data_IF_896394035764
#
_entry.id   IF_896394035764
#
_cell.length_a   1.000
_cell.length_b   1.000
_cell.length_c   1.000
_cell.angle_alpha   90.00
_cell.angle_beta   90.00
_cell.angle_gamma   90.00
#
_symmetry.space_group_name_H-M   'P 1'
#
loop_
_entity.id
_entity.type
_entity.pdbx_description
1 polymer ?
#
# COMPACT_ATOMS: atom_id res chain seq x y z
N UNK A 1 3.57 -28.94 -30.66
CA UNK A 1 4.87 -29.51 -29.58
C UNK A 1 4.24 -29.15 -27.94
N UNK A 2 4.04 -30.15 -27.15
CA UNK A 2 3.14 -30.12 -26.26
C UNK A 2 4.38 -29.95 -25.47
N UNK A 3 3.96 -28.63 -24.76
CA UNK A 3 5.43 -28.34 -23.48
C UNK A 3 4.99 -29.42 -22.09
N UNK A 4 5.77 -30.08 -21.99
CA UNK A 4 5.40 -31.27 -20.64
C UNK A 4 5.72 -29.66 -19.57
N UNK A 5 4.89 -29.84 -18.32
CA UNK A 5 4.96 -28.63 -17.57
C UNK A 5 6.30 -28.74 -16.64
N UNK A 6 6.72 -28.25 -16.53
CA UNK A 6 8.02 -27.72 -15.80
C UNK A 6 7.64 -28.62 -14.61
N UNK A 7 8.52 -29.23 -13.74
CA UNK A 7 7.92 -29.74 -12.20
C UNK A 7 8.81 -28.72 -11.87
N UNK A 8 8.36 -28.60 -10.05
CA UNK A 8 8.12 -26.90 -9.72
C UNK A 8 9.35 -27.84 -8.66
N UNK A 9 10.57 -27.03 -8.29
CA UNK A 9 11.63 -27.38 -7.99
C UNK A 9 11.20 -27.67 -6.50
N UNK A 10 11.61 -28.64 -5.66
CA UNK A 10 12.06 -29.07 -4.60
C UNK A 10 13.41 -29.28 -3.98
N UNK A 11 14.14 -28.49 -2.76
CA UNK A 11 15.33 -28.85 -2.65
C UNK A 11 15.11 -29.66 -0.78
N UNK A 12 15.69 -30.96 -0.89
CA UNK A 12 16.05 -31.55 0.35
C UNK A 12 16.77 -31.37 0.56
N UNK A 13 17.30 -31.33 2.31
CA UNK A 13 18.43 -30.76 2.58
C UNK A 13 18.56 -31.82 4.20
N UNK A 14 19.43 -32.71 3.97
CA UNK A 14 19.59 -33.65 5.40
C UNK A 14 21.18 -34.66 5.22
N UNK A 15 21.72 -34.63 6.39
CA UNK A 15 22.84 -34.96 6.01
C UNK A 15 23.43 -36.76 5.96
N UNK A 16 22.07 -37.64 6.34
CA UNK A 16 22.10 -39.00 5.79
C UNK A 16 21.86 -39.16 4.48
N UNK A 17 22.65 -39.92 3.24
CA UNK A 17 22.06 -40.57 2.49
C UNK A 17 20.21 -40.94 2.11
N UNK A 18 20.37 -41.55 3.46
CA UNK A 18 19.14 -42.81 2.94
C UNK A 18 18.41 -42.19 3.21
N UNK A 19 17.96 -41.04 4.24
CA UNK A 19 17.00 -40.31 4.90
C UNK A 19 16.43 -39.27 2.77
N UNK A 20 17.57 -38.34 2.34
CA UNK A 20 17.88 -37.29 1.07
C UNK A 20 16.97 -38.82 0.17
N UNK A 21 17.54 -40.15 0.14
CA UNK A 21 17.18 -40.65 -1.40
C UNK A 21 15.61 -41.21 -1.37
N UNK A 22 14.86 -41.55 0.19
CA UNK A 22 13.66 -41.72 0.62
C UNK A 22 12.87 -40.49 0.30
N UNK A 23 13.12 -39.35 0.66
CA UNK A 23 12.13 -38.25 0.19
C UNK A 23 12.47 -38.39 -1.34
N UNK A 24 13.45 -38.07 -1.77
CA UNK A 24 13.57 -37.73 -3.32
C UNK A 24 12.67 -38.33 -4.15
N UNK A 25 13.02 -39.89 -3.65
CA UNK A 25 12.01 -40.98 -4.51
C UNK A 25 10.30 -40.81 -3.98
N UNK A 26 10.00 -40.58 -2.89
CA UNK A 26 8.17 -39.95 -2.39
C UNK A 26 7.81 -38.79 -3.69
N UNK A 27 8.72 -37.56 -3.66
CA UNK A 27 8.35 -36.58 -4.25
C UNK A 27 9.01 -36.65 -5.71
N UNK A 28 9.85 -37.53 -6.33
CA UNK A 28 10.03 -37.56 -7.76
C UNK A 28 8.93 -37.46 -8.53
N UNK A 29 8.35 -37.69 -8.43
CA UNK A 29 6.52 -37.90 -9.32
C UNK A 29 5.96 -36.89 -9.28
N UNK A 30 6.13 -35.67 -8.92
CA UNK A 30 5.12 -34.49 -8.87
C UNK A 30 6.40 -33.56 -9.34
N UNK A 31 7.56 -33.33 -8.33
CA UNK A 31 8.41 -32.27 -8.38
C UNK A 31 10.21 -32.91 -8.98
N UNK A 32 10.68 -31.47 -9.18
CA UNK A 32 11.99 -31.61 -9.55
C UNK A 32 12.77 -31.45 -8.38
N UNK A 33 13.02 -32.44 -8.12
CA UNK A 33 14.20 -32.12 -6.47
C UNK A 33 15.30 -32.57 -6.46
N UNK A 34 15.82 -31.87 -5.93
CA UNK A 34 17.39 -31.17 -5.98
C UNK A 34 17.40 -31.77 -4.62
N UNK A 35 18.98 -32.36 -3.90
CA UNK A 35 19.43 -32.69 -2.73
C UNK A 35 20.67 -32.02 -2.79
N UNK A 36 20.66 -31.34 -1.50
CA UNK A 36 21.83 -31.28 -0.55
C UNK A 36 22.25 -31.56 0.50
N UNK A 37 23.87 -32.19 0.86
CA UNK A 37 24.22 -33.07 2.23
C UNK A 37 24.28 -32.44 3.38
N UNK A 38 24.11 -30.79 2.93
CA UNK A 38 24.70 -29.40 4.53
C UNK A 38 24.25 -28.36 4.09
N UNK A 39 24.34 -27.88 4.60
CA UNK A 39 23.58 -26.51 4.63
C UNK A 39 24.43 -25.37 3.56
N UNK A 40 25.88 -25.56 3.65
CA UNK A 40 26.32 -24.32 2.47
C UNK A 40 26.18 -25.32 1.40
N UNK A 41 25.85 -26.53 0.85
CA UNK A 41 25.62 -26.96 -0.45
C UNK A 41 24.13 -26.23 -0.79
N UNK A 42 23.32 -26.57 0.43
CA UNK A 42 22.15 -25.71 0.50
C UNK A 42 21.73 -24.50 -0.15
N UNK A 43 22.70 -23.92 0.50
CA UNK A 43 22.66 -21.79 0.30
C UNK A 43 23.68 -21.95 -1.22
N UNK A 44 24.55 -22.74 -1.50
CA UNK A 44 24.71 -22.80 -3.13
C UNK A 44 23.42 -22.86 -3.82
N UNK A 45 22.75 -23.95 -3.97
CA UNK A 45 22.16 -24.27 -4.75
C UNK A 45 20.31 -23.04 -4.51
N UNK A 46 20.31 -22.56 -3.37
CA UNK A 46 19.50 -21.38 -3.33
C UNK A 46 20.35 -20.24 -4.14
N UNK A 47 20.85 -20.04 -4.30
CA UNK A 47 21.75 -18.87 -4.82
C UNK A 47 21.65 -18.66 -6.34
N UNK A 48 21.94 -19.83 -6.54
CA UNK A 48 21.76 -20.37 -7.98
C UNK A 48 20.85 -19.99 -8.71
N UNK A 49 19.67 -21.05 -8.55
CA UNK A 49 18.19 -21.19 -8.90
C UNK A 49 17.34 -21.85 -7.26
N UNK A 50 16.60 -20.95 -7.25
CA UNK A 50 16.05 -21.20 -5.92
C UNK A 50 14.82 -21.64 -6.18
N UNK A 51 14.65 -22.49 -5.27
CA UNK A 51 13.74 -24.00 -4.87
C UNK A 51 12.34 -23.16 -4.56
N UNK A 52 10.97 -24.00 -4.97
CA UNK A 52 10.11 -23.17 -4.58
C UNK A 52 9.79 -24.07 -3.32
N UNK A 53 10.36 -25.67 -2.72
CA UNK A 53 9.92 -25.69 -1.03
C UNK A 53 11.32 -26.28 -0.56
N UNK A 54 12.26 -25.78 0.23
CA UNK A 54 13.40 -26.23 1.17
C UNK A 54 13.09 -27.31 2.33
N UNK A 55 13.22 -28.48 2.37
CA UNK A 55 12.86 -29.41 3.02
C UNK A 55 14.16 -29.35 3.86
N UNK A 56 14.30 -29.01 5.20
CA UNK A 56 15.69 -29.27 6.02
C UNK A 56 15.31 -29.81 6.87
N UNK A 57 16.09 -30.60 7.08
CA UNK A 57 16.86 -31.26 8.44
C UNK A 57 16.91 -30.56 9.77
N UNK A 58 16.46 -30.64 10.79
CA UNK A 58 17.09 -29.51 11.90
C UNK A 58 18.74 -30.32 12.25
N UNK A 59 18.65 -31.30 11.84
CA UNK A 59 20.20 -31.72 13.34
C UNK A 59 21.37 -31.73 11.98
N UNK A 60 22.11 -31.12 11.75
CA UNK A 60 23.00 -31.06 10.49
C UNK A 60 24.68 -31.02 11.16
N UNK A 61 25.40 -31.14 10.78
CA UNK A 61 26.83 -31.45 10.92
C UNK A 61 27.36 -29.72 10.78
N UNK A 62 28.18 -29.00 11.70
CA UNK A 62 28.39 -27.51 10.77
C UNK A 62 27.34 -26.57 11.47
N UNK A 63 26.24 -26.09 10.45
CA UNK A 63 25.65 -25.70 10.49
C UNK A 63 24.13 -26.04 10.26
N UNK A 64 22.59 -25.74 11.25
CA UNK A 64 21.90 -26.54 11.54
C UNK A 64 21.23 -25.66 10.63
N UNK A 65 19.93 -26.62 10.48
CA UNK A 65 18.53 -26.18 9.24
C UNK A 65 18.01 -25.36 9.90
N UNK A 66 17.76 -24.81 11.62
CA UNK A 66 17.31 -23.49 11.76
C UNK A 66 18.57 -22.30 11.13
N UNK A 67 19.39 -22.07 11.32
CA UNK A 67 20.16 -21.31 10.87
C UNK A 67 20.05 -21.43 8.84
N UNK A 68 20.43 -22.30 8.54
CA UNK A 68 20.15 -22.35 6.72
C UNK A 68 18.35 -21.71 6.69
N UNK A 69 17.79 -21.85 7.55
CA UNK A 69 16.24 -21.55 7.14
C UNK A 69 15.84 -20.00 6.94
N UNK A 70 17.23 -19.31 7.76
CA UNK A 70 16.84 -18.26 8.03
C UNK A 70 18.00 -17.44 6.74
N UNK A 71 18.81 -18.12 6.15
CA UNK A 71 19.53 -17.48 5.38
C UNK A 71 18.88 -17.56 4.11
N UNK A 72 17.94 -18.78 3.78
CA UNK A 72 17.17 -18.51 2.70
C UNK A 72 15.92 -18.08 2.55
N UNK A 73 15.46 -17.57 3.91
CA UNK A 73 14.94 -16.58 4.16
C UNK A 73 15.51 -15.10 3.58
N UNK A 74 16.28 -14.84 3.89
CA UNK A 74 17.15 -13.27 3.73
C UNK A 74 17.18 -13.31 2.63
N UNK A 75 17.73 -14.67 1.62
CA UNK A 75 18.51 -14.93 0.23
C UNK A 75 17.16 -14.82 -1.23
N UNK A 76 16.10 -15.51 -0.40
CA UNK A 76 15.14 -16.07 -1.49
C UNK A 76 13.73 -16.37 -0.17
N UNK A 77 13.30 -14.88 0.08
CA UNK A 77 11.83 -14.56 0.83
C UNK A 77 10.65 -15.27 -0.04
N UNK A 78 10.58 -15.80 -1.06
CA UNK A 78 9.54 -16.65 -1.57
C UNK A 78 9.95 -18.17 -1.93
N UNK A 79 10.98 -18.68 -1.25
CA UNK A 79 11.32 -19.80 -0.96
C UNK A 79 10.41 -20.78 0.43
N UNK A 80 9.58 -21.80 0.24
CA UNK A 80 9.00 -21.77 1.26
C UNK A 80 9.75 -23.32 2.30
N UNK A 81 10.17 -23.05 3.41
CA UNK A 81 11.01 -23.56 4.12
C UNK A 81 10.01 -24.47 4.84
N UNK A 82 10.13 -25.80 5.08
CA UNK A 82 9.92 -26.80 5.56
C UNK A 82 10.99 -27.68 6.45
N UNK A 83 10.69 -27.32 7.92
CA UNK A 83 11.78 -28.23 8.62
C UNK A 83 11.08 -29.72 8.98
N UNK A 84 11.98 -30.85 8.79
CA UNK A 84 12.81 -32.53 9.52
C UNK A 84 12.59 -32.28 10.77
N UNK A 85 12.80 -32.89 11.48
CA UNK A 85 12.97 -32.92 13.27
C UNK A 85 12.59 -33.92 13.49
N UNK A 86 13.62 -34.68 15.03
CA UNK A 86 13.28 -36.24 15.96
C UNK A 86 11.85 -35.38 17.09
N UNK A 87 11.38 -36.43 17.17
CA UNK A 87 10.63 -36.39 18.23
C UNK A 87 10.94 -36.02 19.91
N UNK A 88 12.00 -35.55 19.87
CA UNK A 88 12.93 -34.94 21.31
C UNK A 88 12.70 -33.38 20.73
N UNK A 89 12.70 -32.93 19.83
CA UNK A 89 12.64 -31.49 19.80
C UNK A 89 11.72 -30.90 19.59
N UNK A 90 10.72 -31.53 19.93
CA UNK A 90 9.35 -30.75 19.96
C UNK A 90 9.04 -28.74 20.79
N UNK A 91 9.29 -28.94 21.72
CA UNK A 91 9.62 -28.03 22.28
C UNK A 91 10.37 -26.91 21.69
N UNK A 92 11.57 -26.72 20.54
CA UNK A 92 12.47 -26.23 20.02
C UNK A 92 11.53 -26.45 18.64
N UNK A 93 10.05 -26.64 18.16
CA UNK A 93 9.84 -26.44 16.99
C UNK A 93 8.63 -25.38 17.30
N UNK A 94 8.32 -25.47 18.60
CA UNK A 94 7.41 -23.91 18.38
C UNK A 94 8.07 -22.42 18.80
N UNK A 95 9.08 -22.44 18.82
CA UNK A 95 10.31 -21.22 18.89
C UNK A 95 10.83 -21.04 17.46
N UNK A 96 10.71 -22.21 16.57
CA UNK A 96 10.91 -22.14 15.35
C UNK A 96 9.96 -21.91 14.24
N UNK A 97 8.90 -21.94 14.66
CA UNK A 97 7.67 -21.34 13.98
C UNK A 97 7.55 -19.65 13.81
N UNK A 98 8.00 -19.13 14.64
CA UNK A 98 8.72 -17.75 15.19
C UNK A 98 9.92 -17.57 14.33
N UNK A 99 10.34 -18.14 13.94
CA UNK A 99 11.77 -18.15 12.97
C UNK A 99 11.05 -18.80 11.52
N UNK A 100 10.04 -18.26 11.09
CA UNK A 100 9.30 -18.64 9.35
C UNK A 100 9.49 -20.04 8.49
N UNK A 101 9.81 -20.77 9.47
CA UNK A 101 9.28 -22.11 8.57
C UNK A 101 8.07 -22.26 8.79
N UNK A 102 7.16 -22.63 7.41
CA UNK A 102 5.63 -22.42 7.01
C UNK A 102 4.86 -24.02 7.70
N UNK A 103 5.27 -25.05 7.58
CA UNK A 103 5.47 -26.49 8.05
C UNK A 103 6.63 -27.11 9.05
N UNK A 104 6.37 -28.36 9.83
CA UNK A 104 7.31 -28.97 10.63
C UNK A 104 6.68 -30.46 10.48
N UNK A 105 7.82 -31.35 10.01
CA UNK A 105 8.03 -32.95 9.92
C UNK A 105 8.38 -33.86 10.58
N UNK A 106 7.69 -34.62 11.66
CA UNK A 106 8.26 -35.18 13.16
C UNK A 106 8.40 -36.35 12.11
N UNK A 107 9.97 -37.18 12.41
CA UNK A 107 10.63 -38.28 12.09
C UNK A 107 10.21 -38.97 12.98
N UNK A 108 9.97 -40.34 12.99
CA UNK A 108 9.88 -40.73 11.64
C UNK A 108 8.09 -40.24 11.21
N UNK A 109 8.39 -39.76 9.41
CA UNK A 109 7.00 -39.51 8.68
C UNK A 109 6.92 -40.39 7.64
N UNK A 110 5.73 -40.26 6.95
CA UNK A 110 5.30 -41.35 6.20
C UNK A 110 5.22 -40.55 4.81
N UNK A 111 5.18 -41.10 3.89
CA UNK A 111 4.93 -40.41 2.16
C UNK A 111 3.74 -39.53 2.11
N UNK A 112 2.96 -39.33 2.53
CA UNK A 112 1.36 -39.00 2.40
C UNK A 112 1.55 -37.68 3.31
N UNK A 113 2.38 -37.28 4.18
CA UNK A 113 2.43 -36.44 5.27
C UNK A 113 3.42 -35.68 4.30
N UNK A 114 4.48 -36.26 3.90
CA UNK A 114 5.70 -35.35 3.38
C UNK A 114 5.07 -34.69 2.09
N UNK A 115 4.25 -35.69 1.16
CA UNK A 115 3.76 -34.88 -0.04
C UNK A 115 2.32 -33.93 0.58
N UNK A 116 1.51 -33.80 1.54
CA UNK A 116 0.84 -32.94 2.47
C UNK A 116 1.45 -31.43 2.53
N UNK A 117 2.58 -32.12 3.23
CA UNK A 117 3.51 -30.24 3.54
C UNK A 117 3.97 -29.77 2.47
N UNK A 118 4.71 -30.23 1.52
CA UNK A 118 5.39 -29.89 0.56
C UNK A 118 4.37 -29.11 -0.75
N UNK A 119 2.67 -29.90 -0.75
CA UNK A 119 1.69 -29.19 -1.08
C UNK A 119 1.72 -28.19 -0.63
N UNK A 120 1.48 -27.50 0.49
CA UNK A 120 1.57 -26.64 0.90
C UNK A 120 2.38 -25.95 0.80
N UNK A 121 3.84 -25.77 0.46
CA UNK A 121 5.03 -25.07 0.76
C UNK A 121 5.08 -24.61 -0.64
N UNK A 122 4.46 -25.40 -1.74
CA UNK A 122 4.17 -24.81 -3.02
C UNK A 122 3.15 -24.06 -2.97
N UNK A 123 2.24 -24.15 -2.68
CA UNK A 123 1.14 -22.91 -2.45
C UNK A 123 1.59 -22.00 -1.96
N UNK A 124 2.06 -22.13 -0.83
CA UNK A 124 2.16 -21.16 -0.46
C UNK A 124 3.23 -19.66 -1.12
N UNK A 125 4.48 -20.59 -1.63
CA UNK A 125 5.45 -20.47 -2.77
C UNK A 125 4.83 -19.57 -4.16
N UNK A 126 3.56 -19.98 -4.39
CA UNK A 126 3.15 -19.35 -5.22
C UNK A 126 2.31 -17.77 -4.86
N UNK A 127 1.61 -18.14 -3.91
CA UNK A 127 1.01 -17.26 -3.07
C UNK A 127 1.97 -16.04 -2.76
N UNK A 128 3.09 -16.28 -2.64
CA UNK A 128 3.82 -15.12 -2.33
C UNK A 128 4.83 -15.04 -3.59
N UNK A 129 4.85 -15.27 -4.50
CA UNK A 129 5.43 -14.78 -5.82
C UNK A 129 4.44 -13.97 -6.58
N UNK A 130 3.51 -14.09 -6.84
CA UNK A 130 2.24 -13.42 -7.10
C UNK A 130 1.83 -12.48 -6.52
N UNK A 131 2.00 -12.31 -5.01
CA UNK A 131 1.87 -11.38 -4.21
C UNK A 131 3.25 -10.07 -4.27
N UNK A 132 3.84 -10.46 -4.46
CA UNK A 132 5.31 -9.74 -4.80
C UNK A 132 5.16 -9.10 -6.36
N UNK A 133 4.95 -10.42 -7.55
CA UNK A 133 4.61 -9.54 -8.78
C UNK A 133 4.12 -8.84 -8.91
N UNK A 134 2.80 -8.57 -7.99
CA UNK A 134 1.85 -7.72 -8.65
C UNK A 134 2.47 -6.38 -7.32
N UNK A 135 3.02 -6.42 -6.43
CA UNK A 135 3.77 -5.19 -6.05
C UNK A 135 4.94 -4.57 -7.16
N UNK A 136 5.13 -5.35 -7.36
CA UNK A 136 6.12 -4.59 -8.61
C UNK A 136 5.63 -3.74 -9.66
N UNK A 137 4.32 -4.55 -10.19
CA UNK A 137 3.82 -4.27 -11.06
C UNK A 137 2.94 -3.06 -11.14
N UNK A 138 2.38 -2.86 -9.64
CA UNK A 138 1.72 -1.83 -9.30
C UNK A 138 2.88 -0.25 -8.81
N UNK A 139 3.75 -0.78 -8.63
CA UNK A 139 5.12 -0.04 -8.60
C UNK A 139 5.50 1.06 -9.89
N UNK A 140 6.09 -0.22 -10.86
CA UNK A 140 6.18 -0.06 -12.09
C UNK A 140 5.12 0.88 -12.75
N UNK A 141 3.94 0.71 -12.66
CA UNK A 141 2.67 1.52 -12.94
C UNK A 141 2.63 2.67 -12.71
N UNK A 142 2.56 2.64 -11.16
CA UNK A 142 2.09 4.19 -10.10
C UNK A 142 3.67 5.16 -10.80
N UNK A 143 5.25 4.51 -11.21
CA UNK A 143 6.29 5.70 -11.84
C UNK A 143 5.83 5.69 -13.29
N UNK A 144 5.27 5.01 -14.21
CA UNK A 144 5.04 5.19 -15.00
C UNK A 144 4.11 6.12 -15.42
N UNK A 145 3.03 6.23 -14.31
CA UNK A 145 1.80 7.59 -14.38
C UNK A 145 2.60 8.58 -13.76
N UNK A 146 3.21 8.44 -12.65
CA UNK A 146 4.17 9.78 -12.33
C UNK A 146 4.95 10.28 -13.32
N UNK A 147 5.16 9.56 -14.28
CA UNK A 147 6.39 10.15 -15.36
C UNK A 147 5.41 11.23 -16.29
N UNK A 148 4.35 10.51 -16.94
CA UNK A 148 2.96 10.69 -17.98
C UNK A 148 2.74 12.12 -17.72
N UNK A 149 2.64 12.38 -16.20
CA UNK A 149 2.05 13.06 -15.59
C UNK A 149 2.49 14.63 -15.82
N UNK A 150 4.18 14.00 -15.08
CA UNK A 150 5.10 15.30 -15.33
C UNK A 150 5.28 15.94 -16.82
N UNK A 151 5.24 14.96 -17.72
CA UNK A 151 5.53 15.02 -18.72
C UNK A 151 4.82 15.72 -19.37
N UNK A 152 3.04 15.94 -18.96
CA UNK A 152 2.10 16.49 -19.70
C UNK A 152 2.13 18.07 -18.61
N UNK A 153 2.32 17.99 -17.53
CA UNK A 153 2.36 19.12 -17.25
C UNK A 153 3.58 20.38 -17.55
N UNK A 154 4.42 19.69 -17.45
CA UNK A 154 5.72 20.70 -18.48
C UNK A 154 5.22 20.42 -19.96
N UNK A 155 4.44 20.15 -20.65
CA UNK A 155 3.82 20.61 -21.89
C UNK A 155 2.72 21.94 -21.62
N UNK A 156 2.31 22.17 -20.45
CA UNK A 156 1.05 22.87 -20.01
C UNK A 156 2.07 24.45 -19.81
N UNK A 157 2.04 25.58 -20.30
CA UNK A 157 2.27 26.54 -19.27
C UNK A 157 1.34 27.17 -18.39
N UNK A 158 2.02 27.09 -16.89
CA UNK A 158 0.83 27.16 -15.92
C UNK A 158 0.83 28.42 -15.50
N UNK A 159 0.65 29.67 -15.84
CA UNK A 159 0.73 31.21 -15.74
C UNK A 159 -0.38 31.70 -15.06
N UNK A 160 -1.09 31.17 -15.12
CA UNK A 160 -2.65 31.53 -14.45
C UNK A 160 -3.84 30.78 -14.49
N UNK A 161 -4.98 31.33 -13.83
CA UNK A 161 -5.66 30.59 -13.35
C UNK A 161 -6.49 29.65 -14.48
N UNK A 162 -7.32 30.60 -15.74
CA UNK A 162 -7.08 29.32 -16.94
C UNK A 162 -6.54 28.85 -17.30
N UNK A 163 -4.88 28.37 -17.31
CA UNK A 163 -4.10 26.98 -17.36
C UNK A 163 -4.16 26.66 -16.14
N UNK A 164 -4.36 26.91 -15.53
CA UNK A 164 -4.95 25.49 -14.15
C UNK A 164 -6.19 25.20 -13.75
N UNK A 165 -7.15 25.26 -14.63
CA UNK A 165 -8.73 25.09 -14.87
C UNK A 165 -8.36 24.01 -16.11
N UNK A 166 -7.64 24.44 -17.32
CA UNK A 166 -7.55 23.51 -18.47
C UNK A 166 -6.77 22.12 -18.14
N UNK A 167 -5.49 22.39 -17.29
CA UNK A 167 -4.81 21.69 -16.79
C UNK A 167 -5.44 20.58 -15.49
N UNK A 168 -6.60 21.26 -14.98
CA UNK A 168 -7.16 20.09 -13.61
C UNK A 168 -8.22 19.55 -14.93
N UNK A 169 -8.98 19.81 -15.45
CA UNK A 169 -9.73 19.64 -16.62
C UNK A 169 -9.14 18.43 -17.66
N UNK A 170 -8.42 18.75 -17.66
CA UNK A 170 -7.57 17.80 -19.07
C UNK A 170 -7.34 16.83 -17.92
N UNK A 171 -6.17 16.67 -16.85
CA UNK A 171 -5.87 15.70 -15.92
C UNK A 171 -7.17 14.62 -15.15
N UNK A 172 -8.29 15.09 -15.45
CA UNK A 172 -9.30 14.97 -14.38
C UNK A 172 -10.28 14.01 -15.78
N UNK A 173 -10.01 13.79 -17.37
CA UNK A 173 -10.96 13.59 -18.16
C UNK A 173 -11.38 12.04 -18.07
N UNK A 174 -10.15 11.30 -17.66
CA UNK A 174 -10.75 10.15 -16.94
C UNK A 174 -11.98 9.92 -15.77
N UNK A 175 -11.87 10.59 -15.13
CA UNK A 175 -13.31 10.83 -14.19
C UNK A 175 -13.44 12.70 -13.56
N UNK A 176 -14.67 12.66 -14.09
CA UNK A 176 -15.22 13.94 -14.44
C UNK A 176 -15.83 14.42 -12.67
N UNK A 177 -15.86 13.08 -11.99
CA UNK A 177 -16.36 13.66 -10.55
C UNK A 177 -15.29 14.30 -9.85
N UNK A 178 -14.18 13.75 -10.09
CA UNK A 178 -13.39 14.79 -9.53
C UNK A 178 -13.02 16.04 -9.63
N UNK A 179 -12.97 16.09 -10.96
CA UNK A 179 -13.06 17.80 -11.55
C UNK A 179 -14.32 18.38 -10.30
N UNK A 180 -15.26 17.98 -10.59
CA UNK A 180 -15.99 18.90 -9.26
C UNK A 180 -16.18 18.69 -8.35
N UNK A 181 -15.19 17.65 -7.56
CA UNK A 181 -15.29 17.83 -6.38
C UNK A 181 -14.54 18.30 -6.28
N UNK A 182 -13.16 18.31 -6.76
CA UNK A 182 -11.92 19.57 -6.55
C UNK A 182 -12.61 21.04 -6.44
N UNK A 183 -13.87 21.59 -7.44
CA UNK A 183 -14.16 22.89 -7.05
C UNK A 183 -15.01 23.36 -6.23
N UNK A 184 -16.05 22.29 -5.74
CA UNK A 184 -16.55 22.00 -4.47
C UNK A 184 -15.87 22.25 -3.39
N UNK A 185 -14.42 21.45 -3.10
CA UNK A 185 -14.17 21.48 -2.17
C UNK A 185 -13.20 22.78 -1.81
N UNK A 186 -12.93 24.03 -3.00
CA UNK A 186 -12.54 24.76 -2.95
C UNK A 186 -12.92 26.16 -2.52
N UNK A 187 -14.40 25.82 -3.19
CA UNK A 187 -15.70 26.79 -2.90
C UNK A 187 -15.91 26.74 -1.36
N UNK A 188 -15.75 25.69 -0.78
CA UNK A 188 -15.97 25.54 0.57
C UNK A 188 -14.81 25.85 1.36
N UNK A 189 -13.80 25.78 0.91
CA UNK A 189 -12.73 25.90 1.75
C UNK A 189 -12.25 27.21 1.44
N UNK A 190 -12.36 27.83 0.65
CA UNK A 190 -12.73 29.77 0.87
C UNK A 190 -13.82 30.64 1.56
N UNK A 191 -14.84 30.10 1.18
CA UNK A 191 -16.15 30.33 2.36
C UNK A 191 -16.11 30.13 3.60
N UNK A 192 -15.22 29.02 4.34
CA UNK A 192 -14.87 28.78 5.46
C UNK A 192 -13.53 29.86 5.95
N UNK A 193 -12.74 30.10 5.21
CA UNK A 193 -11.26 30.71 5.30
C UNK A 193 -12.02 32.53 5.72
N UNK A 194 -12.96 32.90 4.29
CA UNK A 194 -13.33 34.36 4.71
C UNK A 194 -14.14 34.03 6.29
N UNK A 195 -14.74 33.27 6.28
CA UNK A 195 -15.69 33.21 7.70
C UNK A 195 -14.65 33.31 8.80
N UNK A 196 -13.62 33.01 8.85
CA UNK A 196 -12.45 32.79 10.04
C UNK A 196 -11.67 33.87 9.65
N UNK A 197 -11.67 35.45 8.72
CA UNK A 197 -10.73 36.49 8.64
C UNK A 197 -9.66 36.26 7.91
N UNK A 198 -9.54 35.08 7.28
CA UNK A 198 -8.23 34.98 6.64
C UNK A 198 -7.82 35.59 5.30
N UNK A 199 -6.90 36.55 5.70
CA UNK A 199 -6.34 37.72 4.53
C UNK A 199 -6.57 36.77 3.11
N UNK A 200 -7.32 38.14 2.07
CA UNK A 200 -7.31 37.97 0.68
C UNK A 200 -6.04 37.23 0.04
N UNK A 201 -5.23 38.09 0.94
CA UNK A 201 -3.75 37.45 0.15
C UNK A 201 -3.18 36.03 -0.05
N UNK A 202 -4.14 35.11 0.73
CA UNK A 202 -3.86 33.94 1.29
C UNK A 202 -4.50 32.91 0.75
N UNK A 203 -5.48 33.71 0.06
CA UNK A 203 -7.12 32.56 -0.41
C UNK A 203 -6.15 32.26 -1.71
N UNK A 204 -5.64 32.56 -2.61
CA UNK A 204 -5.22 32.07 -3.98
C UNK A 204 -4.74 31.26 -3.79
N UNK A 205 -3.76 30.63 -2.70
CA UNK A 205 -2.78 29.86 -2.79
C UNK A 205 -3.36 28.78 -1.99
N UNK A 206 -4.35 28.87 -1.19
CA UNK A 206 -5.94 28.00 -0.64
C UNK A 206 -6.35 27.24 -1.41
N UNK A 207 -7.10 28.02 -2.69
CA UNK A 207 -7.79 27.85 -3.92
C UNK A 207 -7.35 26.88 -4.66
N UNK A 208 -5.84 27.29 -4.77
CA UNK A 208 -5.22 26.54 -5.63
C UNK A 208 -4.32 25.35 -5.28
N UNK A 209 -4.32 25.25 -3.92
CA UNK A 209 -4.82 23.68 -2.79
C UNK A 209 -5.18 23.12 -3.04
N UNK A 210 -6.52 23.43 -2.50
CA UNK A 210 -8.15 22.73 -2.85
C UNK A 210 -8.08 22.12 -4.02
N UNK A 211 -7.98 22.89 -5.43
CA UNK A 211 -8.18 22.46 -6.61
C UNK A 211 -7.37 21.11 -6.72
N UNK A 212 -6.08 21.09 -6.37
CA UNK A 212 -4.82 19.95 -6.34
C UNK A 212 -5.13 19.38 -5.63
N UNK A 213 -5.61 19.09 -4.11
CA UNK A 213 -5.11 18.54 -3.13
C UNK A 213 -5.38 16.75 -3.38
N UNK A 214 -5.86 17.01 -4.54
CA UNK A 214 -5.97 14.84 -4.83
C UNK A 214 -5.30 14.74 -6.15
N UNK A 215 -4.39 15.86 -6.61
CA UNK A 215 -4.38 15.33 -7.78
C UNK A 215 -2.93 14.28 -8.45
N UNK A 216 -2.41 14.11 -6.90
CA UNK A 216 -1.56 12.43 -7.32
C UNK A 216 -2.08 11.20 -7.24
N UNK A 217 -3.27 11.52 -6.87
CA UNK A 217 -4.58 10.27 -7.25
C UNK A 217 -4.49 9.55 -8.14
N UNK A 218 -4.24 10.67 -9.26
CA UNK A 218 -3.74 10.06 -10.98
C UNK A 218 -3.02 9.32 -11.05
N UNK A 219 -1.36 9.48 -10.26
CA UNK A 219 -0.47 8.26 -10.54
C UNK A 219 -1.04 6.98 -9.40
N UNK A 220 -1.60 7.02 -8.86
CA UNK A 220 -2.20 5.66 -8.01
C UNK A 220 -3.09 4.87 -9.07
N UNK A 221 -2.25 3.37 -9.34
CA UNK A 221 -2.92 2.87 -10.21
C UNK A 221 -4.54 2.25 -10.70
N UNK A 222 -5.07 2.13 -11.34
CA UNK A 222 -6.35 2.02 -11.22
C UNK A 222 -6.96 1.11 -10.53
N UNK A 223 -6.32 -0.80 -10.62
CA UNK A 223 -6.56 -1.51 -9.75
C UNK A 223 -6.67 -1.65 -8.23
N UNK A 224 -6.00 0.03 -8.04
CA UNK A 224 -6.17 0.09 -6.39
C UNK A 224 -7.08 1.22 -6.26
N UNK A 225 -7.36 2.12 -7.12
CA UNK A 225 -8.29 3.23 -6.83
C UNK A 225 -9.91 2.94 -7.18
N UNK A 226 -9.49 2.17 -8.37
CA UNK A 226 -11.21 1.45 -8.77
C UNK A 226 -11.32 0.15 -8.20
N UNK A 227 -10.95 -0.40 -7.28
CA UNK A 227 -11.16 -1.50 -6.48
C UNK A 227 -12.67 -1.62 -6.22
N UNK A 228 -13.04 -2.74 -6.23
CA UNK A 228 -14.60 -3.20 -6.24
C UNK A 228 -14.88 -3.89 -5.23
N UNK A 229 -14.01 -3.91 -4.15
CA UNK A 229 -13.52 -4.25 -2.96
C UNK A 229 -12.94 -3.48 -1.78
N UNK A 230 -12.94 -3.99 -0.47
CA UNK A 230 -12.20 -3.13 0.81
C UNK A 230 -10.88 -3.33 -0.04
N UNK A 231 -9.82 -2.11 0.66
CA UNK A 231 -8.03 -2.41 -0.01
C UNK A 231 -7.72 -3.22 1.16
N UNK A 232 -6.58 -3.66 0.88
CA UNK A 232 -5.73 -4.69 1.63
C UNK A 232 -4.71 -3.25 2.79
N UNK A 233 -4.59 -3.65 3.43
CA UNK A 233 -3.27 -2.51 4.25
C UNK A 233 -2.06 -1.87 3.36
N UNK A 234 -1.83 -2.33 2.70
CA UNK A 234 -0.82 -2.20 1.40
C UNK A 234 -0.62 -1.96 0.40
N UNK A 235 -2.48 -1.82 -0.01
CA UNK A 235 -3.13 -0.50 -0.83
C UNK A 235 -3.72 0.30 -0.60
N UNK A 236 -4.15 0.24 0.87
CA UNK A 236 -4.35 1.53 1.58
C UNK A 236 -3.10 2.57 1.91
N UNK A 237 -1.40 1.66 2.46
CA UNK A 237 -0.57 2.51 2.40
C UNK A 237 -0.21 3.68 0.65
N UNK A 238 -0.32 2.71 -0.05
CA UNK A 238 -0.51 3.08 -1.43
C UNK A 238 -1.34 4.54 -2.23
N UNK A 239 -2.37 4.05 -1.59
CA UNK A 239 -3.47 5.17 -1.89
C UNK A 239 -2.83 6.77 -0.89
N UNK A 240 -2.14 6.12 0.40
CA UNK A 240 -1.72 7.05 1.21
C UNK A 240 -1.01 8.04 0.93
N UNK A 241 0.26 7.57 -0.38
CA UNK A 241 1.42 8.79 -1.13
C UNK A 241 0.97 9.72 -1.89
N UNK A 242 -0.47 9.38 -1.91
CA UNK A 242 -1.21 10.41 -2.78
C UNK A 242 -0.88 12.10 -2.63
N UNK A 243 -0.74 12.48 -1.28
CA UNK A 243 -1.00 14.11 -1.29
C UNK A 243 0.94 13.96 -1.33
N UNK A 244 1.60 13.53 -0.96
CA UNK A 244 3.38 13.75 -1.35
C UNK A 244 3.25 13.65 -2.87
N UNK A 245 2.96 12.68 -3.95
CA UNK A 245 3.22 12.64 -5.27
C UNK A 245 2.30 14.12 -5.79
N UNK A 246 1.38 14.36 -5.45
CA UNK A 246 0.47 15.37 -5.48
C UNK A 246 1.28 16.88 -5.32
N UNK A 247 2.13 16.80 -4.03
CA UNK A 247 3.35 18.04 -3.88
C UNK A 247 4.39 18.14 -4.89
N UNK A 248 4.65 16.69 -5.15
CA UNK A 248 5.98 16.52 -5.93
C UNK A 248 5.75 16.63 -7.35
N UNK A 249 4.43 16.41 -7.97
CA UNK A 249 4.60 16.48 -9.53
C UNK A 249 4.07 18.07 -9.35
N UNK A 250 3.72 19.17 -8.36
CA UNK A 250 3.25 20.45 -9.19
C UNK A 250 4.48 21.00 -8.50
N UNK A 251 5.61 20.22 -7.83
CA UNK A 251 6.48 21.21 -7.38
C UNK A 251 7.02 22.04 -8.63
N UNK A 252 7.83 22.95 -8.52
CA UNK A 252 8.23 23.53 -9.72
C UNK A 252 7.58 24.52 -10.87
N UNK A 253 6.43 24.76 -10.28
CA UNK A 253 5.51 25.39 -11.48
C UNK A 253 5.07 26.97 -10.50
N UNK A 254 5.60 28.23 -11.06
CA UNK A 254 5.82 29.15 -10.33
C UNK A 254 4.80 29.80 -9.54
N UNK A 255 3.74 29.44 -10.44
CA UNK A 255 2.17 29.88 -10.41
C UNK A 255 1.28 29.53 -8.58
N UNK A 256 1.65 28.27 -8.76
CA UNK A 256 1.10 27.16 -7.40
C UNK A 256 2.28 27.46 -6.25
N UNK A 257 3.52 27.37 -6.50
CA UNK A 257 4.42 27.24 -5.59
C UNK A 257 4.23 27.37 -3.86
N UNK A 258 3.15 28.65 -3.76
CA UNK A 258 2.53 28.57 -2.41
C UNK A 258 1.69 27.04 -1.99
N UNK A 259 1.32 26.46 -2.88
CA UNK A 259 0.18 25.22 -2.81
C UNK A 259 0.64 24.44 -2.46
N UNK A 260 1.92 23.77 -2.73
CA UNK A 260 3.03 22.81 -2.64
C UNK A 260 2.79 22.21 -1.10
N UNK A 261 3.36 22.96 -0.22
CA UNK A 261 3.00 22.93 1.06
C UNK A 261 1.60 22.36 1.78
N UNK A 262 0.62 22.88 0.85
CA UNK A 262 -0.95 22.87 1.70
C UNK A 262 -1.39 21.35 1.22
N UNK A 263 -0.94 21.42 -0.19
CA UNK A 263 -1.54 19.98 -0.71
C UNK A 263 -0.65 18.94 -0.17
N UNK A 264 0.54 18.62 0.10
CA UNK A 264 1.13 17.53 0.62
C UNK A 264 0.25 17.70 2.34
N UNK A 265 0.01 18.38 3.17
CA UNK A 265 -0.11 17.93 4.90
C UNK A 265 -2.19 18.06 4.21
N UNK A 266 -2.59 18.49 2.74
CA UNK A 266 -4.21 18.63 2.87
C UNK A 266 -5.47 17.56 3.66
N UNK A 267 -4.20 15.99 4.06
CA UNK A 267 -4.86 14.78 4.87
C UNK A 267 -4.30 14.48 6.11
N UNK A 268 -3.57 15.48 6.81
CA UNK A 268 -3.00 15.80 7.95
C UNK A 268 -4.04 15.83 8.66
N UNK A 269 -4.12 15.42 10.20
CA UNK A 269 -4.97 14.98 11.10
C UNK A 269 -4.92 15.75 12.43
N UNK A 270 -5.55 17.05 13.10
CA UNK A 270 -5.11 17.67 14.22
C UNK A 270 -4.61 16.95 15.51
N UNK A 271 -4.61 15.53 15.76
CA UNK A 271 -4.24 14.32 16.58
C UNK A 271 -2.70 13.95 16.18
N UNK A 272 -2.80 14.05 15.06
CA UNK A 272 -1.70 13.61 14.08
C UNK A 272 -1.71 11.70 13.85
N UNK A 273 -2.85 11.73 13.81
CA UNK A 273 -3.14 10.25 12.71
C UNK A 273 -3.34 10.31 11.29
N UNK A 274 -2.94 11.47 10.78
CA UNK A 274 -2.84 11.98 9.45
C UNK A 274 -2.23 11.22 9.10
N UNK A 275 -1.69 11.46 7.22
CA UNK A 275 -0.34 11.27 6.49
C UNK A 275 -0.57 12.92 5.27
N UNK A 276 0.75 12.34 4.74
CA UNK A 276 1.46 11.45 4.91
C UNK A 276 2.98 11.67 5.85
N UNK A 277 2.93 12.86 6.65
CA UNK A 277 4.58 13.07 7.62
C UNK A 277 3.54 13.04 8.76
N UNK A 278 2.62 12.71 9.52
CA UNK A 278 1.82 12.62 10.78
C UNK A 278 2.56 13.91 11.91
N UNK A 279 1.79 14.77 11.35
CA UNK A 279 1.97 16.78 11.95
C UNK A 279 0.68 16.61 12.47
N UNK A 280 1.05 17.53 13.94
CA UNK A 280 0.39 17.59 14.67
C UNK A 280 -0.11 19.31 15.16
N UNK A 281 -1.42 19.91 14.86
CA UNK A 281 -1.99 20.90 15.22
C UNK A 281 -1.65 22.17 14.59
N UNK A 282 -1.08 23.08 14.87
CA UNK A 282 -0.06 24.07 14.38
C UNK A 282 1.03 23.61 13.46
N UNK A 283 1.39 22.98 13.75
CA UNK A 283 2.28 22.42 12.40
C UNK A 283 2.00 22.34 10.84
N UNK A 284 0.61 21.87 10.98
CA UNK A 284 -0.32 21.34 9.79
C UNK A 284 -0.81 23.11 9.28
N UNK A 285 -0.37 23.59 8.04
CA UNK A 285 -0.74 24.68 7.43
C UNK A 285 -2.12 24.78 7.96
N UNK A 286 -2.77 26.30 8.06
CA UNK A 286 -4.27 26.72 8.71
C UNK A 286 -4.90 26.02 6.83
N UNK A 287 -4.51 26.62 5.63
CA UNK A 287 -5.26 26.09 4.23
C UNK A 287 -5.06 24.61 4.77
N UNK A 288 -4.58 23.64 4.93
CA UNK A 288 -4.30 22.48 5.06
C UNK A 288 -5.33 21.94 5.87
N UNK A 289 -5.84 22.26 6.97
CA UNK A 289 -6.67 22.19 8.13
C UNK A 289 -7.84 22.64 7.51
N UNK A 290 -7.84 23.50 6.73
CA UNK A 290 -9.53 24.49 5.93
C UNK A 290 -10.21 23.05 5.25
N UNK A 291 -8.85 22.73 4.30
CA UNK A 291 -9.15 21.72 3.07
C UNK A 291 -9.89 20.29 3.74
N UNK A 292 -9.53 20.29 4.52
CA UNK A 292 -9.54 18.94 5.15
C UNK A 292 -11.05 18.58 6.34
N UNK A 293 -11.22 19.85 6.18
CA UNK A 293 -12.54 20.03 6.74
C UNK A 293 -14.07 20.08 5.49
N UNK A 294 -13.46 21.17 4.47
CA UNK A 294 -13.88 20.94 3.16
C UNK A 294 -14.62 19.73 2.12
N UNK A 295 -13.07 19.04 2.06
CA UNK A 295 -13.43 17.32 1.70
C UNK A 295 -13.85 16.57 2.41
N UNK A 296 -13.86 16.20 3.82
CA UNK A 296 -14.64 15.90 4.66
C UNK A 296 -15.96 15.69 4.75
N UNK A 297 -16.51 16.89 4.39
CA UNK A 297 -17.57 17.03 4.06
C UNK A 297 -18.45 16.93 2.87
N UNK A 298 -17.81 17.61 1.98
CA UNK A 298 -18.09 17.24 0.12
C UNK A 298 -18.22 15.14 0.16
N UNK A 299 -17.29 14.86 0.52
CA UNK A 299 -16.78 13.41 0.66
C UNK A 299 -18.47 12.70 1.29
N UNK A 300 -18.49 12.92 2.37
CA UNK A 300 -20.03 12.63 3.10
C UNK A 300 -21.05 12.69 2.34
N UNK A 301 -21.26 13.92 1.97
CA UNK A 301 -22.60 13.87 1.27
C UNK A 301 -22.83 13.98 0.11
N UNK A 302 -21.73 12.82 -0.69
CA UNK A 302 -21.69 12.47 -2.17
C UNK A 302 -21.75 10.86 -2.44
N UNK A 303 -22.38 10.34 -3.70
CA UNK A 303 -22.72 8.78 -3.34
C UNK A 303 -20.39 7.98 -3.55
N UNK A 304 -20.37 7.23 -3.40
CA UNK A 304 -19.41 6.70 -3.88
C UNK A 304 -19.69 5.16 -4.20
N UNK A 305 -18.48 4.62 -4.99
CA UNK A 305 -18.61 2.81 -5.18
C UNK A 305 -18.75 2.38 -3.94
N UNK A 306 -18.72 2.40 -2.64
CA UNK A 306 -18.75 1.62 -1.67
C UNK A 306 -19.44 2.16 -0.58
N UNK A 307 -20.02 3.25 -1.05
CA UNK A 307 -21.07 4.62 0.18
C UNK A 307 -21.87 5.40 -0.08
N UNK A 308 -22.87 4.93 0.09
CA UNK A 308 -24.36 6.21 -0.15
C UNK A 308 -23.78 7.29 0.61
N UNK A 309 -24.15 8.52 0.39
CA UNK A 309 -23.96 9.40 0.37
C UNK A 309 -24.95 9.76 2.09
N UNK A 310 -24.34 10.18 2.97
CA UNK A 310 -24.89 10.86 3.91
C UNK A 310 -26.09 12.07 3.71
N UNK A 311 -26.86 12.55 4.61
CA UNK A 311 -27.17 14.17 4.46
C UNK A 311 -26.49 14.66 4.93
N UNK A 312 -26.80 16.41 4.90
CA UNK A 312 -25.69 17.50 5.11
C UNK A 312 -26.04 17.49 6.84
N UNK A 313 -27.18 17.21 7.32
CA UNK A 313 -27.12 17.06 8.41
C UNK A 313 -25.97 16.43 9.52
N UNK A 314 -26.57 15.02 9.03
CA UNK A 314 -25.77 14.05 9.30
C UNK A 314 -24.09 14.07 9.11
N UNK A 315 -23.83 14.78 7.90
CA UNK A 315 -21.99 15.47 7.85
C UNK A 315 -21.89 16.49 9.09
N UNK A 316 -22.79 17.30 8.92
CA UNK A 316 -22.53 18.43 9.86
C UNK A 316 -22.14 17.87 11.63
N UNK A 317 -23.62 16.86 11.97
CA UNK A 317 -22.89 15.91 13.06
C UNK A 317 -21.75 15.28 12.90
N UNK A 318 -21.26 14.67 12.02
CA UNK A 318 -20.22 13.76 12.14
C UNK A 318 -18.44 14.69 11.75
N UNK A 319 -18.23 16.07 11.53
CA UNK A 319 -17.57 16.59 11.29
C UNK A 319 -17.36 17.51 12.65
N UNK A 320 -18.84 17.87 13.42
CA UNK A 320 -18.75 18.39 15.03
C UNK A 320 -18.31 17.30 15.84
N UNK A 321 -18.49 15.87 15.99
CA UNK A 321 -17.54 14.45 16.86
C UNK A 321 -16.74 14.66 16.42
N UNK A 322 -15.84 14.65 15.43
CA UNK A 322 -14.66 14.94 15.24
C UNK A 322 -13.92 15.79 15.39
N UNK A 323 -14.26 17.05 16.02
CA UNK A 323 -13.50 18.01 16.29
C UNK A 323 -12.57 18.20 17.51
N UNK A 324 -11.57 18.75 17.22
CA UNK A 324 -9.98 18.78 18.02
C UNK A 324 -9.44 17.16 18.39
N UNK A 325 -10.19 16.26 17.29
CA UNK A 325 -9.38 14.76 16.88
C UNK A 325 -8.75 14.87 15.47
N UNK A 326 -9.74 14.50 14.62
CA UNK A 326 -9.40 14.79 13.03
C UNK A 326 -9.17 16.36 13.05
N UNK A 327 -10.50 17.20 13.56
CA UNK A 327 -10.72 18.41 12.77
C UNK A 327 -9.64 19.69 13.39
N UNK A 328 -9.63 20.69 13.56
CA UNK A 328 -9.75 21.97 14.11
C UNK A 328 -10.58 22.38 14.41
N UNK A 329 -10.70 22.66 16.03
CA UNK A 329 -12.06 23.41 16.45
C UNK A 329 -12.81 24.47 15.89
N UNK A 330 -11.88 25.33 15.43
CA UNK A 330 -11.93 26.80 15.35
C UNK A 330 -12.46 26.90 14.06
N UNK A 331 -11.75 26.16 13.03
CA UNK A 331 -12.48 25.83 11.52
C UNK A 331 -13.94 25.05 11.71
N UNK A 332 -14.11 24.20 12.24
CA UNK A 332 -15.59 23.23 12.49
C UNK A 332 -16.51 24.30 12.92
N UNK A 333 -16.18 25.52 13.91
CA UNK A 333 -17.01 26.60 13.88
C UNK A 333 -17.58 27.14 12.94
N UNK A 334 -16.60 27.89 12.41
CA UNK A 334 -16.71 28.41 11.11
C UNK A 334 -17.17 27.72 9.58
N UNK A 335 -16.95 26.44 9.62
CA UNK A 335 -17.69 25.47 8.67
C UNK A 335 -19.40 25.36 9.10
N UNK A 336 -19.71 25.25 10.29
CA UNK A 336 -20.64 24.88 10.74
C UNK A 336 -21.75 26.42 10.39
N UNK A 337 -21.23 27.63 10.83
CA UNK A 337 -21.25 29.04 10.46
C UNK A 337 -21.81 29.07 8.97
N UNK A 338 -20.74 28.45 7.95
CA UNK A 338 -21.05 28.92 6.50
C UNK A 338 -21.92 27.98 6.20
N UNK A 339 -22.23 26.34 6.74
CA UNK A 339 -23.58 25.62 6.12
C UNK A 339 -24.73 26.41 6.41
N UNK A 340 -24.78 26.74 8.10
CA UNK A 340 -26.18 27.35 8.52
C UNK A 340 -26.56 28.36 7.32
N UNK A 341 -25.83 29.84 7.09
CA UNK A 341 -25.98 30.81 6.23
C UNK A 341 -26.55 29.80 4.96
N UNK A 342 -26.20 29.12 4.27
CA UNK A 342 -26.60 28.89 2.84
C UNK A 342 -27.83 28.33 3.05
N UNK A 343 -28.45 26.95 4.12
CA UNK A 343 -29.58 26.82 4.23
C UNK A 343 -30.47 28.00 4.57
N UNK A 344 -30.35 28.95 4.70
CA UNK A 344 -30.88 30.13 5.08
C UNK A 344 -31.75 30.98 4.03
N UNK A 345 -30.40 30.71 2.63
CA UNK A 345 -30.68 30.91 1.39
C UNK A 345 -31.09 30.34 0.28
N UNK A 346 -31.36 29.18 0.65
CA UNK A 346 -32.41 28.44 -0.31
C UNK A 346 -34.40 28.28 0.48
#
# INVERSE_FOLDING_TARGET
>A
MSTEPLLTPVLVVDDESGVRDLMSRWLAAGYDVRTASNADEALTRVHGDPPAVALCDIRMPGRDGLWLAQQIRDASPETAVIMATGVQDVASAVTSLQQGAIDYLTKPFGRDRLRDSVMRGVEWHRSARESRRWREALEAELNARRDRIVDAIASLSIDGEAALDRMLSTLTLGDPSAYEHAYRVSALAVSIALTMGVPDTDLPALEQAALLHDVGKLAIPDAVLRKPAPLTAEEQLLVRLHPAIGADLITGIPYIAKAVDIVRHAHERSDGLGFPNGVRGSEIPLAARIISVADAFDTMTRPRVFRDAISARDACLEVSRCAGTQFDPQIVDAFLRVIQVTAATE
#
